data_IF_060101340441
#
_entry.id   IF_060101340441
#
_cell.length_a   1.000
_cell.length_b   1.000
_cell.length_c   1.000
_cell.angle_alpha   90.00
_cell.angle_beta   90.00
_cell.angle_gamma   90.00
#
_symmetry.space_group_name_H-M   'P 1'
#
loop_
_entity.id
_entity.type
_entity.pdbx_description
1 polymer ?
#
# COMPACT_ATOMS: atom_id res chain seq x y z
N UNK A 1 31.02 22.68 29.30
CA UNK A 1 30.92 22.59 27.65
C UNK A 1 29.83 22.04 27.19
N UNK A 2 28.44 22.49 26.86
CA UNK A 2 27.34 21.39 26.63
C UNK A 2 27.08 21.70 25.23
N UNK A 3 27.45 20.71 24.46
CA UNK A 3 27.14 21.12 22.81
C UNK A 3 26.36 19.14 22.63
N UNK A 4 25.68 18.98 21.49
CA UNK A 4 24.30 18.68 22.20
C UNK A 4 24.59 16.98 22.12
N UNK A 5 23.56 16.06 22.11
CA UNK A 5 23.28 14.80 21.77
C UNK A 5 22.32 14.84 20.91
N UNK A 6 23.06 14.90 19.46
CA UNK A 6 22.26 14.04 18.46
C UNK A 6 21.63 13.02 18.85
N UNK A 7 20.01 13.61 19.20
CA UNK A 7 19.15 12.35 19.60
C UNK A 7 18.35 12.22 17.80
N UNK A 8 19.49 11.00 17.54
CA UNK A 8 18.67 10.42 16.17
C UNK A 8 17.26 9.85 16.67
N UNK A 9 16.04 10.39 16.80
CA UNK A 9 15.05 10.08 16.99
C UNK A 9 14.49 9.81 15.46
N UNK A 10 14.99 8.40 15.29
CA UNK A 10 14.56 7.59 14.35
C UNK A 10 13.56 6.73 14.58
N UNK A 11 12.46 6.79 15.29
CA UNK A 11 11.50 5.78 14.44
C UNK A 11 10.29 6.70 14.04
N UNK A 12 9.68 6.67 13.03
CA UNK A 12 8.07 6.64 12.81
C UNK A 12 8.07 5.24 11.66
N UNK A 13 8.15 4.04 12.52
CA UNK A 13 7.54 3.13 12.32
C UNK A 13 6.19 3.50 11.58
N UNK A 14 5.61 2.92 10.42
CA UNK A 14 4.01 3.28 10.06
C UNK A 14 3.16 3.20 11.20
N UNK A 15 2.61 4.27 10.92
CA UNK A 15 1.72 5.26 12.15
C UNK A 15 0.20 4.63 11.91
N UNK A 16 0.28 3.46 11.64
CA UNK A 16 -0.48 2.75 10.97
C UNK A 16 -0.64 1.22 12.43
N UNK A 17 -1.39 0.87 12.74
CA UNK A 17 -1.81 -0.63 13.72
C UNK A 17 -1.99 -1.24 12.94
N UNK A 18 -1.42 -2.43 12.94
CA UNK A 18 -1.23 -3.99 12.22
C UNK A 18 -2.97 -4.42 12.15
N UNK A 19 -3.30 -4.27 10.50
CA UNK A 19 -4.46 -4.43 10.27
C UNK A 19 -5.26 -3.44 10.12
N UNK A 20 -4.99 -2.20 10.40
CA UNK A 20 -5.67 -1.07 10.20
C UNK A 20 -6.60 -0.66 9.00
N UNK A 21 -7.64 -0.32 8.82
CA UNK A 21 -8.12 0.40 7.65
C UNK A 21 -7.67 1.60 7.16
N UNK A 22 -6.95 2.01 6.15
CA UNK A 22 -6.79 3.24 6.02
C UNK A 22 -7.02 3.25 4.35
N UNK A 23 -6.98 4.34 3.91
CA UNK A 23 -7.05 4.84 2.43
C UNK A 23 -5.75 5.34 1.91
N UNK A 24 -5.35 4.82 1.19
CA UNK A 24 -3.99 4.86 0.36
C UNK A 24 -4.42 5.41 -1.09
N UNK A 25 -3.27 6.46 -1.84
CA UNK A 25 -2.86 6.52 -3.42
C UNK A 25 -2.33 5.37 -3.78
N UNK A 26 -2.99 5.02 -5.23
CA UNK A 26 -3.02 4.03 -5.82
C UNK A 26 -1.30 3.98 -6.14
N UNK A 27 -1.00 4.79 -6.07
CA UNK A 27 0.57 4.92 -6.56
C UNK A 27 1.32 5.00 -5.37
N UNK A 28 1.06 4.62 -4.50
CA UNK A 28 1.90 4.27 -3.58
C UNK A 28 1.65 2.52 -3.04
N UNK A 29 0.85 1.68 -4.31
CA UNK A 29 0.54 0.29 -3.51
C UNK A 29 1.47 -0.42 -4.92
N UNK A 30 2.78 -0.79 -4.72
CA UNK A 30 3.17 -1.27 -5.96
C UNK A 30 2.96 -3.15 -5.46
N UNK A 31 3.11 -3.26 -6.75
CA UNK A 31 3.15 -5.21 -6.57
C UNK A 31 4.24 -5.86 -6.44
N UNK A 32 4.34 -6.57 -5.63
CA UNK A 32 6.03 -7.30 -5.82
C UNK A 32 5.91 -8.22 -6.51
N UNK A 33 6.88 -8.26 -7.15
CA UNK A 33 7.27 -9.68 -8.19
C UNK A 33 7.06 -10.88 -7.43
N UNK A 34 6.52 -11.40 -8.30
CA UNK A 34 6.65 -12.69 -7.58
C UNK A 34 5.52 -13.64 -6.75
N UNK A 35 4.93 -12.53 -6.17
CA UNK A 35 3.91 -12.50 -4.66
C UNK A 35 2.68 -12.57 -5.41
N UNK A 36 2.46 -12.36 -6.89
CA UNK A 36 0.74 -12.72 -7.04
C UNK A 36 0.96 -13.22 -8.12
N UNK A 37 0.73 -15.06 -7.52
CA UNK A 37 0.79 -15.71 -8.73
C UNK A 37 -0.30 -15.89 -10.01
N UNK A 38 -1.36 -15.09 -9.49
CA UNK A 38 -2.57 -14.77 -10.26
C UNK A 38 -1.98 -13.47 -11.77
N UNK A 39 -1.55 -14.37 -12.10
CA UNK A 39 -0.86 -13.31 -14.00
C UNK A 39 -2.01 -13.36 -15.04
N UNK A 40 -2.76 -14.08 -14.65
CA UNK A 40 -4.21 -14.25 -16.35
C UNK A 40 -5.28 -13.84 -15.44
N UNK A 41 -6.42 -12.79 -15.85
CA UNK A 41 -7.33 -12.38 -15.67
C UNK A 41 -8.16 -12.75 -16.65
N UNK A 42 -9.17 -13.51 -17.02
CA UNK A 42 -10.12 -13.77 -17.92
C UNK A 42 -10.52 -12.11 -18.46
N UNK A 43 -10.99 -12.06 -19.41
CA UNK A 43 -11.35 -10.47 -20.09
C UNK A 43 -12.58 -10.34 -19.63
N UNK A 44 -13.96 -11.35 -19.61
CA UNK A 44 -15.39 -11.29 -19.18
C UNK A 44 -15.30 -10.99 -17.61
N UNK A 45 -14.27 -11.94 -17.03
CA UNK A 45 -14.54 -11.84 -15.39
C UNK A 45 -13.84 -10.41 -14.75
N UNK A 46 -12.51 -10.25 -15.61
CA UNK A 46 -12.31 -8.42 -15.36
C UNK A 46 -13.16 -7.31 -15.55
N UNK A 47 -13.78 -7.52 -16.82
CA UNK A 47 -14.63 -6.53 -17.27
C UNK A 47 -15.90 -6.79 -16.17
N UNK A 48 -16.60 -7.12 -15.83
CA UNK A 48 -17.30 -7.77 -14.36
C UNK A 48 -16.73 -7.11 -13.24
N UNK A 49 -15.85 -7.45 -12.74
CA UNK A 49 -14.65 -6.75 -11.41
C UNK A 49 -14.95 -5.14 -11.66
N UNK A 50 -14.63 -4.99 -12.80
CA UNK A 50 -14.75 -2.98 -13.18
C UNK A 50 -15.72 -2.55 -13.11
N UNK A 51 -17.16 -3.14 -13.56
CA UNK A 51 -18.27 -2.56 -13.65
C UNK A 51 -18.93 -2.77 -12.19
N UNK A 52 -18.43 -3.66 -11.33
CA UNK A 52 -18.71 -3.97 -9.83
C UNK A 52 -18.36 -2.64 -9.32
N UNK A 53 -16.75 -2.99 -9.37
CA UNK A 53 -16.34 -1.31 -8.31
C UNK A 53 -16.60 0.12 -9.02
N UNK A 54 -16.99 0.36 -10.28
CA UNK A 54 -18.11 1.48 -11.12
C UNK A 54 -19.03 2.05 -9.93
N UNK A 55 -19.62 0.73 -9.62
CA UNK A 55 -21.27 0.96 -9.20
C UNK A 55 -21.57 1.19 -7.91
N UNK A 56 -20.12 0.37 -6.94
CA UNK A 56 -20.26 -0.03 -5.57
C UNK A 56 -19.07 0.34 -4.57
N UNK A 57 -17.63 0.88 -5.39
CA UNK A 57 -16.61 1.06 -4.93
C UNK A 57 -15.97 -0.58 -4.53
N UNK A 58 -14.74 -0.28 -4.37
CA UNK A 58 -13.95 -1.70 -3.51
C UNK A 58 -14.25 -2.48 -2.04
N UNK A 59 -15.41 -3.47 -2.09
CA UNK A 59 -16.49 -4.21 -1.35
C UNK A 59 -15.27 -4.14 -0.22
N UNK A 60 -14.00 -4.94 -0.50
CA UNK A 60 -12.95 -5.56 0.31
C UNK A 60 -11.60 -4.70 0.04
N UNK A 61 -11.33 -4.53 1.06
CA UNK A 61 -9.73 -3.91 1.21
C UNK A 61 -8.45 -4.78 0.97
N UNK A 62 -7.32 -4.28 0.27
CA UNK A 62 -6.59 -4.79 -0.16
C UNK A 62 -5.66 -5.46 1.09
N UNK A 63 -4.65 -6.52 1.39
CA UNK A 63 -3.97 -6.02 2.39
C UNK A 63 -2.33 -5.54 1.48
N UNK A 64 -1.89 -4.69 2.23
CA UNK A 64 -0.83 -4.40 1.85
C UNK A 64 -0.03 -4.23 3.03
N UNK A 65 1.49 -4.72 2.71
CA UNK A 65 2.60 -4.21 3.46
C UNK A 65 3.53 -2.80 3.30
N UNK A 66 4.47 -2.56 4.13
CA UNK A 66 5.43 -0.84 4.24
C UNK A 66 6.41 -2.10 3.46
N UNK A 67 6.70 -1.10 2.31
CA UNK A 67 8.03 -1.37 1.86
C UNK A 67 9.56 -0.56 2.07
N UNK A 68 10.85 -0.76 2.18
CA UNK A 68 11.83 -0.39 3.11
C UNK A 68 12.51 0.57 2.28
N UNK A 69 12.07 0.71 0.87
CA UNK A 69 12.85 1.59 0.24
C UNK A 69 11.50 2.38 -0.35
N UNK A 70 10.59 2.79 0.22
CA UNK A 70 9.53 3.48 -0.34
C UNK A 70 9.60 5.10 -0.23
N UNK A 71 9.79 5.94 -1.57
CA UNK A 71 9.82 6.99 -1.20
C UNK A 71 8.45 7.80 -1.17
N UNK A 72 7.82 8.52 -0.77
CA UNK A 72 6.89 9.74 -0.89
C UNK A 72 6.80 10.47 -1.93
N UNK A 73 7.62 10.68 -2.36
CA UNK A 73 8.34 11.83 -3.04
C UNK A 73 8.17 11.15 -4.95
N UNK A 74 8.75 10.54 -5.05
CA UNK A 74 8.81 9.34 -6.06
C UNK A 74 7.97 8.12 -6.02
N UNK A 75 6.73 8.29 -5.68
CA UNK A 75 5.90 6.69 -5.36
C UNK A 75 5.94 5.72 -6.00
#
# INVERSE_FOLDING_TARGET
MNAPVLIENTPSASTFDDGALVQLPLDWIAVQDGFNPRRFFEDTEFAALVESVRRQGVLQAVWVRPQADFDPHAP
#
